data_IF_789638894241
#
_entry.id   IF_789638894241
#
_cell.length_a   1.000
_cell.length_b   1.000
_cell.length_c   1.000
_cell.angle_alpha   90.00
_cell.angle_beta   90.00
_cell.angle_gamma   90.00
#
_symmetry.space_group_name_H-M   'P 1'
#
loop_
_entity.id
_entity.type
_entity.pdbx_description
1 polymer ?
#
# COMPACT_ATOMS: atom_id res chain seq x y z
N UNK A 1 4.00 2.45 1.54
CA UNK A 1 5.46 3.65 0.47
C UNK A 1 5.10 3.15 -0.46
N UNK A 2 4.37 2.16 -0.84
CA UNK A 2 4.20 1.58 -2.48
C UNK A 2 4.37 2.02 -3.75
N UNK A 3 5.07 1.38 -4.84
CA UNK A 3 4.86 2.24 -6.48
C UNK A 3 4.18 1.38 -6.97
N UNK A 4 2.74 1.93 -7.77
CA UNK A 4 2.52 1.14 -8.44
C UNK A 4 3.00 1.53 -9.94
N UNK A 5 2.81 0.32 -11.08
CA UNK A 5 2.99 0.43 -12.26
C UNK A 5 1.70 0.65 -12.88
N UNK A 6 1.55 1.52 -13.89
CA UNK A 6 0.39 1.12 -14.88
C UNK A 6 0.78 1.27 -16.58
N UNK A 7 0.47 0.68 -17.10
CA UNK A 7 0.09 1.17 -18.64
C UNK A 7 -0.86 1.48 -19.09
N UNK A 8 -1.06 2.11 -19.82
CA UNK A 8 -1.96 2.92 -20.56
C UNK A 8 -2.15 2.47 -21.99
N UNK A 9 -3.24 2.01 -22.91
CA UNK A 9 -3.37 1.55 -23.86
C UNK A 9 -3.83 3.13 -24.92
N UNK A 10 -3.17 3.69 -25.25
CA UNK A 10 -3.51 4.96 -26.40
C UNK A 10 -4.56 4.73 -27.55
N UNK A 11 -4.09 3.23 -27.93
CA UNK A 11 -5.32 3.19 -29.08
C UNK A 11 -6.39 2.36 -28.74
N UNK A 12 -6.95 2.20 -27.57
CA UNK A 12 -7.88 1.86 -27.10
C UNK A 12 -9.15 3.26 -26.46
N UNK A 13 -10.53 2.88 -27.12
CA UNK A 13 -11.30 3.39 -27.27
C UNK A 13 -11.59 4.20 -25.47
N UNK A 14 -11.42 3.16 -24.42
CA UNK A 14 -11.63 3.30 -23.28
C UNK A 14 -10.42 4.02 -22.66
N UNK A 15 -9.00 4.22 -22.87
CA UNK A 15 -7.88 4.44 -22.43
C UNK A 15 -7.57 4.03 -21.26
N UNK A 16 -8.25 2.44 -20.96
CA UNK A 16 -8.40 2.29 -19.59
C UNK A 16 -6.74 1.72 -18.96
N UNK A 17 -6.42 2.29 -17.89
CA UNK A 17 -5.22 1.97 -17.40
C UNK A 17 -5.06 0.63 -16.57
N UNK A 18 -4.40 -0.20 -16.79
CA UNK A 18 -3.73 -1.46 -15.93
C UNK A 18 -2.80 -1.32 -15.25
N UNK A 19 -2.90 -1.80 -14.05
CA UNK A 19 -1.53 -2.39 -13.03
C UNK A 19 -1.02 -3.75 -13.47
N UNK A 20 0.59 -3.24 -13.52
CA UNK A 20 1.39 -4.07 -14.29
C UNK A 20 2.04 -4.78 -13.09
N UNK A 21 2.19 -3.56 -11.89
CA UNK A 21 3.19 -4.39 -11.18
C UNK A 21 3.42 -3.25 -10.14
N UNK A 22 3.54 -3.80 -8.73
CA UNK A 22 3.69 -2.79 -7.90
C UNK A 22 5.57 -2.94 -7.05
N UNK A 23 5.86 -2.35 -6.65
CA UNK A 23 7.00 -2.20 -5.34
C UNK A 23 6.69 -1.90 -4.23
N UNK A 24 6.59 -2.62 -3.46
CA UNK A 24 6.03 -2.55 -1.76
C UNK A 24 7.54 -2.18 -1.08
N UNK A 25 7.25 -0.61 -0.59
CA UNK A 25 8.15 0.13 0.06
C UNK A 25 8.89 0.78 -1.23
N UNK A 26 8.61 0.78 -2.48
CA UNK A 26 9.08 1.63 -3.18
C UNK A 26 9.24 2.75 -3.50
N UNK A 27 8.90 3.78 -2.42
CA UNK A 27 8.86 4.96 -1.94
C UNK A 27 9.09 5.62 -0.86
N UNK A 28 9.97 5.14 -0.22
CA UNK A 28 10.60 5.35 1.30
C UNK A 28 11.01 6.79 1.38
N UNK A 29 11.65 7.38 0.39
CA UNK A 29 11.73 9.04 0.51
C UNK A 29 10.59 9.86 0.66
N UNK A 30 9.19 8.98 0.58
CA UNK A 30 8.47 10.07 0.58
C UNK A 30 7.42 9.53 1.82
N UNK A 31 8.36 9.13 2.75
CA UNK A 31 7.34 8.49 4.21
C UNK A 31 6.77 9.75 5.02
N UNK A 32 7.30 10.72 5.30
CA UNK A 32 6.98 11.79 6.20
C UNK A 32 5.41 11.79 5.66
N UNK A 33 5.69 12.34 3.98
CA UNK A 33 4.34 12.87 3.46
C UNK A 33 2.88 11.59 3.57
N UNK A 34 3.26 10.17 2.98
CA UNK A 34 2.44 8.86 3.35
C UNK A 34 1.93 9.05 4.95
N UNK A 35 2.89 9.19 5.89
CA UNK A 35 2.86 8.88 7.17
C UNK A 35 1.93 10.11 7.77
N UNK A 36 1.48 11.28 7.07
CA UNK A 36 0.73 12.43 7.25
C UNK A 36 -0.68 12.34 6.78
N UNK A 37 -0.78 11.85 5.39
CA UNK A 37 -2.16 11.50 4.66
C UNK A 37 -2.78 10.14 5.96
N UNK A 38 -2.00 9.36 6.34
CA UNK A 38 -2.31 8.11 6.69
C UNK A 38 -2.82 8.60 8.56
N UNK A 39 -2.45 9.21 9.03
CA UNK A 39 -2.81 9.65 10.48
C UNK A 39 -4.15 10.59 10.34
N UNK A 40 -4.07 11.45 8.84
CA UNK A 40 -5.33 12.25 8.54
C UNK A 40 -6.22 11.57 8.37
N UNK A 41 -6.16 10.58 7.61
CA UNK A 41 -7.38 9.32 7.34
C UNK A 41 -7.88 8.88 8.80
N UNK A 42 -6.98 8.17 9.60
CA UNK A 42 -7.23 7.61 11.10
C UNK A 42 -8.06 8.43 11.56
N UNK A 43 -7.51 9.72 11.98
CA UNK A 43 -8.40 10.54 12.48
C UNK A 43 -9.61 11.00 11.33
N UNK A 44 -10.06 10.95 11.04
CA UNK A 44 -11.48 11.46 10.04
C UNK A 44 -12.04 10.31 9.73
N UNK A 45 -12.01 8.91 10.18
CA UNK A 45 -12.79 7.88 9.85
C UNK A 45 -12.19 6.90 11.37
N UNK A 46 -12.97 6.80 12.64
CA UNK A 46 -12.76 6.31 13.20
C UNK A 46 -12.97 4.94 13.66
N UNK A 47 -13.84 4.47 12.41
CA UNK A 47 -14.11 3.01 11.95
C UNK A 47 -13.26 2.07 11.16
N UNK A 48 -12.25 2.60 10.54
CA UNK A 48 -11.16 1.79 10.32
C UNK A 48 -10.07 0.89 11.65
N UNK A 49 -9.81 -0.64 10.85
CA UNK A 49 -9.52 -1.41 11.70
C UNK A 49 -8.79 -2.08 10.92
N UNK A 50 -7.53 -2.40 11.64
CA UNK A 50 -6.69 -3.77 10.83
C UNK A 50 -5.96 -3.54 10.00
N UNK A 51 -6.21 -3.91 8.81
CA UNK A 51 -5.29 -3.58 7.45
C UNK A 51 -6.18 -2.69 6.48
N UNK A 52 -5.12 -1.39 6.06
CA UNK A 52 -5.92 -0.53 5.51
C UNK A 52 -5.10 -0.40 4.02
N UNK A 53 -5.64 -0.36 3.07
CA UNK A 53 -4.91 0.47 1.63
C UNK A 53 -5.07 1.53 1.38
N UNK A 54 -4.60 2.12 1.25
CA UNK A 54 -4.61 3.91 0.58
C UNK A 54 -3.82 4.00 -0.85
N UNK A 55 -5.01 4.63 -1.55
CA UNK A 55 -4.11 4.55 -3.16
C UNK A 55 -4.28 6.09 -3.21
N UNK A 56 -2.92 6.65 -3.69
CA UNK A 56 -2.52 8.05 -3.89
C UNK A 56 -2.08 8.18 -4.82
N UNK A 57 -2.00 9.65 -5.80
CA UNK A 57 -1.47 10.19 -6.38
C UNK A 57 -0.63 11.21 -5.87
N UNK A 58 0.70 11.09 -6.30
CA UNK A 58 1.66 12.07 -6.00
C UNK A 58 1.81 13.27 -6.75
N UNK A 59 1.71 14.35 -6.42
CA UNK A 59 1.82 15.39 -7.55
C UNK A 59 2.32 16.47 -6.86
N UNK A 60 2.94 17.60 -7.62
CA UNK A 60 3.65 18.70 -7.10
C UNK A 60 2.99 19.63 -5.99
N UNK A 61 1.91 19.36 -5.74
CA UNK A 61 0.94 19.97 -5.04
C UNK A 61 1.02 19.16 -3.65
N UNK A 62 1.31 18.17 -3.81
CA UNK A 62 1.24 16.88 -2.81
C UNK A 62 0.08 15.97 -3.60
N UNK A 63 -0.07 14.95 -2.01
CA UNK A 63 -0.50 13.55 -2.10
C UNK A 63 -2.24 13.91 -2.17
N UNK A 64 -2.76 13.20 -3.41
CA UNK A 64 -3.87 13.17 -3.17
C UNK A 64 -4.51 11.71 -2.95
N UNK A 65 -5.34 11.48 -2.10
CA UNK A 65 -5.87 10.23 -1.80
C UNK A 65 -7.00 9.69 -3.23
N UNK A 66 -6.63 8.81 -3.79
CA UNK A 66 -8.28 8.37 -4.77
C UNK A 66 -9.20 7.36 -3.93
N UNK A 67 -8.18 6.27 -3.44
CA UNK A 67 -9.41 5.48 -2.89
C UNK A 67 -8.50 4.77 -1.21
N UNK A 68 -9.65 4.32 -0.88
CA UNK A 68 -9.34 3.69 0.72
C UNK A 68 -9.74 2.48 0.86
N UNK A 69 -8.54 1.79 0.78
CA UNK A 69 -9.21 0.09 0.85
C UNK A 69 -9.16 -0.22 1.99
N UNK A 70 -10.39 -0.96 3.35
CA UNK A 70 -10.37 -1.63 4.34
C UNK A 70 -10.59 -2.60 4.20
N UNK A 71 -9.59 -3.68 2.99
CA UNK A 71 -8.99 -4.78 2.99
C UNK A 71 -7.67 -5.13 2.57
N UNK A 72 -7.56 -6.30 2.81
CA UNK A 72 -5.77 -6.56 2.55
C UNK A 72 -6.00 -6.08 0.56
N UNK A 73 -5.00 -5.28 0.16
CA UNK A 73 -4.83 -5.33 -1.35
C UNK A 73 -3.50 -6.17 -1.86
N UNK A 74 -3.12 -6.00 -2.96
CA UNK A 74 -2.40 -6.76 -3.74
C UNK A 74 -0.61 -6.82 -3.21
N UNK A 75 -0.52 -5.51 -2.64
CA UNK A 75 0.56 -5.13 -2.04
C UNK A 75 1.43 -6.43 -0.90
N UNK A 76 0.00 -6.85 -0.18
CA UNK A 76 0.31 -7.36 1.31
C UNK A 76 1.36 -8.87 0.88
N UNK A 77 0.70 -8.96 -0.16
CA UNK A 77 2.16 -10.36 -1.07
C UNK A 77 3.42 -10.10 -0.53
N UNK A 78 3.72 -9.11 -0.63
CA UNK A 78 5.52 -8.44 -0.21
C UNK A 78 5.42 -7.72 0.95
N UNK A 79 4.47 -7.70 1.48
CA UNK A 79 4.78 -7.49 3.32
C UNK A 79 5.89 -7.97 4.13
N UNK A 80 5.54 -9.10 4.29
CA UNK A 80 6.55 -10.54 4.79
C UNK A 80 7.59 -10.15 4.29
N UNK A 81 7.97 -9.98 3.22
CA UNK A 81 9.40 -9.87 2.44
C UNK A 81 10.03 -8.45 3.13
N UNK A 82 8.82 -7.84 2.69
CA UNK A 82 9.29 -5.84 2.53
C UNK A 82 9.48 -5.74 4.28
N UNK A 83 9.51 -6.41 4.91
CA UNK A 83 9.09 -5.72 6.88
C UNK A 83 9.66 -6.92 7.24
N UNK A 84 10.63 -8.25 6.88
CA UNK A 84 10.84 -9.34 7.66
C UNK A 84 10.23 -9.64 8.99
N UNK A 85 8.50 -9.46 9.05
CA UNK A 85 7.87 -9.70 9.90
C UNK A 85 6.93 -10.05 9.37
N UNK A 86 6.17 -11.19 10.33
CA UNK A 86 4.21 -11.12 9.81
C UNK A 86 3.57 -10.23 9.90
N UNK A 87 3.15 -9.80 8.49
CA UNK A 87 1.91 -8.65 8.73
C UNK A 87 0.34 -9.12 9.37
N UNK A 88 0.30 -10.54 9.24
CA UNK A 88 -1.29 -11.28 10.27
C UNK A 88 -0.89 -11.03 11.75
N UNK A 89 0.35 -11.63 12.35
CA UNK A 89 0.84 -11.44 13.20
C UNK A 89 1.02 -9.98 14.34
N UNK A 90 1.20 -8.98 13.20
CA UNK A 90 1.17 -8.29 13.82
C UNK A 90 -0.37 -7.51 13.96
N UNK A 91 -1.31 -7.84 13.05
CA UNK A 91 -2.42 -7.24 13.21
C UNK A 91 -3.01 -8.03 14.39
N UNK A 92 -3.39 -9.21 14.88
CA UNK A 92 -3.60 -9.90 15.29
C UNK A 92 -3.07 -9.80 17.05
N UNK A 93 -1.71 -9.31 16.88
CA UNK A 93 -1.09 -9.11 18.17
C UNK A 93 -1.83 -7.14 18.95
N UNK A 94 -2.03 -6.61 18.05
CA UNK A 94 -2.60 -5.18 18.17
C UNK A 94 -4.21 -5.94 18.53
N UNK A 95 -5.12 -6.24 18.01
CA UNK A 95 -6.39 -6.77 18.50
C UNK A 95 -6.12 -7.57 19.85
N UNK A 96 -5.33 -8.24 20.39
CA UNK A 96 -5.15 -9.24 21.17
C UNK A 96 -4.70 -8.06 22.70
N UNK A 97 -3.70 -7.34 22.18
CA UNK A 97 -2.71 -6.59 23.54
C UNK A 97 -3.57 -5.18 23.33
N UNK A 98 -3.83 -4.61 22.26
CA UNK A 98 -4.30 -3.12 21.85
C UNK A 98 -2.96 -2.12 21.59
N UNK A 99 -1.96 -2.80 21.62
CA UNK A 99 -0.50 -2.07 21.33
C UNK A 99 0.11 -2.39 19.66
N UNK A 100 0.34 -1.29 19.26
CA UNK A 100 1.07 -1.09 18.07
C UNK A 100 2.21 -1.92 18.35
N UNK A 101 2.81 -2.69 17.41
CA UNK A 101 4.30 -2.98 17.93
C UNK A 101 5.29 -2.26 17.58
N UNK A 102 6.42 -1.75 17.39
CA UNK A 102 7.31 -1.09 16.46
C UNK A 102 7.46 -1.67 15.72
N UNK A 103 7.94 -1.19 15.12
CA UNK A 103 8.48 -1.20 13.03
C UNK A 103 9.16 -0.40 12.68
N UNK A 104 10.66 -0.95 12.81
CA UNK A 104 11.75 -0.07 12.33
C UNK A 104 11.99 0.01 11.05
N UNK A 105 11.66 1.33 10.14
CA UNK A 105 12.28 1.51 8.81
C UNK A 105 13.24 1.38 8.70
N UNK A 106 13.86 0.91 9.45
CA UNK A 106 15.52 0.94 8.69
C UNK A 106 15.72 -0.53 7.93
N UNK A 107 14.67 -1.53 8.37
CA UNK A 107 15.11 -2.75 8.07
C UNK A 107 13.88 -3.34 6.86
N UNK A 108 13.63 -1.95 6.22
CA UNK A 108 12.72 -1.93 4.91
C UNK A 108 13.17 -2.33 3.78
N UNK A 109 13.10 -3.31 3.06
CA UNK A 109 13.50 -3.19 1.46
C UNK A 109 12.38 -3.06 0.93
N UNK A 110 12.52 -2.52 -0.82
CA UNK A 110 11.76 -3.03 -1.49
C UNK A 110 11.45 -3.55 -2.25
N UNK A 111 10.55 -4.19 -2.00
CA UNK A 111 9.97 -5.82 -2.89
C UNK A 111 9.20 -5.54 -4.69
N UNK A 112 9.81 -6.11 -5.54
CA UNK A 112 8.87 -5.80 -6.70
C UNK A 112 8.11 -7.07 -6.92
N UNK A 113 6.99 -6.83 -6.97
CA UNK A 113 5.60 -7.84 -7.64
C UNK A 113 5.19 -7.31 -9.07
N UNK A 114 5.35 -8.13 -9.31
CA UNK A 114 5.31 -8.75 -11.56
C UNK A 114 3.80 -8.74 -11.28
N UNK A 115 2.97 -8.76 -11.97
CA UNK A 115 0.90 -9.11 -11.93
C UNK A 115 1.37 -9.80 -13.66
N UNK A 116 1.33 -10.97 -13.65
CA UNK A 116 1.37 -11.73 -14.80
C UNK A 116 -0.57 -11.77 -14.86
N UNK A 117 -0.55 -11.97 -15.77
CA UNK A 117 -2.09 -11.62 -16.82
C UNK A 117 -2.75 -13.12 -16.17
N UNK A 118 -3.55 -13.49 -15.78
CA UNK A 118 -4.64 -14.16 -15.12
C UNK A 118 -5.20 -15.35 -16.40
N UNK A 119 -4.11 -16.23 -15.69
CA UNK A 119 -4.43 -17.21 -16.96
C UNK A 119 -5.88 -18.02 -16.35
N UNK A 120 -6.49 -17.21 -17.03
CA UNK A 120 -7.80 -17.76 -16.69
C UNK A 120 -8.01 -19.25 -17.23
N UNK A 121 -8.28 -20.62 -16.65
CA UNK A 121 -8.32 -21.73 -16.57
C UNK A 121 -9.27 -21.89 -16.92
#
# INVERSE_FOLDING_TARGET
CNKQMFSFDPDSPTTKGELQGLVVNGMLEKWDMFNTVAQNIARADTGLWGYIGVDLIVTEAGAVVVEINPRLTTSYVGLRRSLSLNPAELILSIWQNGVMPEVSKKDFIPVNLQLEEANVV
#
